data_IF_373087820163
#
_entry.id   IF_373087820163
#
_cell.length_a   1.000
_cell.length_b   1.000
_cell.length_c   1.000
_cell.angle_alpha   90.00
_cell.angle_beta   90.00
_cell.angle_gamma   90.00
#
_symmetry.space_group_name_H-M   'P 1'
#
loop_
_entity.id
_entity.type
_entity.pdbx_description
1 polymer ?
#
# COMPACT_ATOMS: atom_id res chain seq x y z
N UNK A 1 -21.97 14.08 1.30
CA UNK A 1 -22.86 12.83 1.42
C UNK A 1 -21.96 11.66 1.54
N UNK A 2 -22.17 11.44 3.54
CA UNK A 2 -21.80 10.27 3.72
C UNK A 2 -21.75 8.78 3.13
N UNK A 3 -20.84 7.99 2.36
CA UNK A 3 -20.51 6.60 2.05
C UNK A 3 -21.26 5.75 3.44
N UNK A 4 -21.70 4.96 2.66
CA UNK A 4 -22.30 3.80 3.90
C UNK A 4 -20.83 3.47 4.42
N UNK A 5 -20.74 3.15 5.44
CA UNK A 5 -19.79 2.45 6.09
C UNK A 5 -20.36 1.02 6.63
N UNK A 6 -19.33 0.10 6.84
CA UNK A 6 -19.71 -1.44 7.08
C UNK A 6 -20.38 -1.31 8.73
N UNK A 7 -20.07 -0.09 9.56
CA UNK A 7 -20.88 -0.68 10.98
C UNK A 7 -19.92 -1.21 11.97
N UNK A 8 -18.14 -1.43 12.06
CA UNK A 8 -17.11 -2.36 12.40
C UNK A 8 -17.13 -1.55 13.11
N UNK A 9 -16.98 -1.94 14.77
CA UNK A 9 -16.46 -1.65 15.69
C UNK A 9 -14.54 -1.43 15.87
N UNK A 10 -14.08 -0.72 16.42
CA UNK A 10 -12.90 0.16 16.38
C UNK A 10 -12.05 -1.45 16.47
N UNK A 11 -12.11 -2.49 17.43
CA UNK A 11 -11.59 -3.79 17.99
C UNK A 11 -11.81 -4.46 15.95
N UNK A 12 -12.55 -4.47 15.62
CA UNK A 12 -12.99 -5.31 14.38
C UNK A 12 -12.63 -4.65 13.43
N UNK A 13 -12.23 -3.31 13.51
CA UNK A 13 -11.89 -2.61 12.15
C UNK A 13 -10.38 -2.82 12.17
N UNK A 14 -9.50 -2.65 13.17
CA UNK A 14 -7.97 -3.12 13.50
C UNK A 14 -7.67 -4.34 13.46
N UNK A 15 -8.47 -5.53 14.30
CA UNK A 15 -8.15 -7.05 14.45
C UNK A 15 -8.53 -7.38 12.48
N UNK A 16 -9.26 -7.16 11.78
CA UNK A 16 -10.07 -7.80 10.31
C UNK A 16 -9.20 -6.76 9.28
N UNK A 17 -8.67 -6.04 9.42
CA UNK A 17 -7.85 -5.23 8.48
C UNK A 17 -6.80 -5.55 7.68
N UNK A 18 -6.73 -6.64 6.01
CA UNK A 18 -5.51 -7.06 5.67
C UNK A 18 -5.42 -6.67 4.49
N UNK A 19 -4.34 -6.83 3.89
CA UNK A 19 -4.16 -6.44 2.24
C UNK A 19 -4.90 -7.16 1.35
N UNK A 20 -6.06 -6.53 0.86
CA UNK A 20 -7.06 -7.34 0.06
C UNK A 20 -5.95 -7.30 -1.55
N UNK A 21 -6.20 -8.24 -2.56
CA UNK A 21 -5.40 -8.61 -3.31
C UNK A 21 -6.06 -9.26 -4.35
N UNK A 22 -6.48 -10.62 -4.04
CA UNK A 22 -7.17 -11.30 -5.08
C UNK A 22 -8.95 -11.25 -4.92
N UNK A 23 -8.99 -10.54 -3.87
CA UNK A 23 -10.44 -10.11 -3.44
C UNK A 23 -10.87 -8.63 -3.79
N UNK A 24 -9.81 -8.00 -5.01
CA UNK A 24 -10.08 -6.65 -5.48
C UNK A 24 -10.87 -6.89 -6.11
N UNK A 25 -11.80 -6.17 -6.51
CA UNK A 25 -13.03 -5.86 -7.46
C UNK A 25 -12.13 -4.79 -8.35
N UNK A 26 -11.75 -5.44 -9.35
CA UNK A 26 -10.90 -4.89 -10.43
C UNK A 26 -11.85 -3.80 -11.88
N UNK A 27 -13.24 -4.23 -11.91
CA UNK A 27 -13.72 -3.59 -12.46
C UNK A 27 -14.97 -2.64 -11.77
N UNK A 28 -14.87 -2.61 -10.74
CA UNK A 28 -15.94 -1.24 -10.15
C UNK A 28 -15.28 0.02 -9.98
N UNK A 29 -15.86 0.68 -10.41
CA UNK A 29 -15.04 2.55 -10.10
C UNK A 29 -15.39 2.66 -8.93
N UNK A 30 -13.91 3.82 -8.61
CA UNK A 30 -14.15 3.79 -7.13
C UNK A 30 -14.39 5.68 -7.24
N UNK A 31 -15.33 5.98 -6.40
CA UNK A 31 -15.77 7.36 -6.56
C UNK A 31 -14.24 8.53 -5.56
N UNK A 32 -14.46 9.62 -6.29
CA UNK A 32 -13.18 10.29 -6.13
C UNK A 32 -13.44 11.44 -4.28
N UNK A 33 -15.08 11.35 -4.60
CA UNK A 33 -15.39 11.76 -3.09
C UNK A 33 -15.39 10.87 -1.94
N UNK A 34 -15.33 9.37 -2.06
CA UNK A 34 -15.02 8.34 -0.99
C UNK A 34 -13.71 8.29 -0.82
N UNK A 35 -12.80 9.09 -1.74
CA UNK A 35 -11.06 8.80 -1.68
C UNK A 35 -11.34 9.99 -0.71
N UNK A 36 -11.84 11.22 -0.86
CA UNK A 36 -11.77 12.45 0.27
C UNK A 36 -12.06 12.02 1.45
N UNK A 37 -13.42 11.61 1.59
CA UNK A 37 -13.67 11.07 2.89
C UNK A 37 -12.64 10.43 3.39
N UNK A 38 -12.16 9.06 2.63
CA UNK A 38 -10.71 8.61 3.71
C UNK A 38 -9.57 9.21 3.62
N UNK A 39 -9.13 10.54 2.95
CA UNK A 39 -8.18 11.48 3.16
C UNK A 39 -8.25 12.66 4.26
N UNK A 40 -9.40 12.95 4.29
CA UNK A 40 -9.89 13.82 5.59
C UNK A 40 -9.65 12.63 7.36
N UNK A 41 -9.45 11.32 7.18
CA UNK A 41 -9.21 10.91 8.31
C UNK A 41 -7.66 10.47 8.24
N UNK A 42 -7.17 10.52 7.00
CA UNK A 42 -5.70 10.33 6.98
C UNK A 42 -4.84 11.37 7.65
N UNK A 43 -4.85 12.41 7.17
CA UNK A 43 -4.76 13.65 7.59
C UNK A 43 -4.84 14.18 9.03
N UNK A 44 -5.39 13.39 9.89
CA UNK A 44 -4.97 13.37 11.22
C UNK A 44 -4.40 12.89 12.01
N UNK A 45 -3.52 12.12 11.02
CA UNK A 45 -2.07 11.70 11.76
C UNK A 45 -0.88 12.90 12.40
N UNK A 46 -0.13 11.88 13.19
CA UNK A 46 0.80 13.03 13.71
C UNK A 46 1.57 12.88 12.84
N UNK A 47 2.63 14.12 12.51
CA UNK A 47 3.85 13.51 11.75
C UNK A 47 4.52 15.04 12.88
N UNK A 48 6.37 14.57 12.34
CA UNK A 48 7.37 15.23 13.18
C UNK A 48 7.32 17.00 13.21
N UNK A 49 7.12 17.38 14.20
CA UNK A 49 7.00 19.07 14.57
C UNK A 49 5.63 19.12 13.28
N UNK A 50 4.71 18.70 13.94
CA UNK A 50 3.90 19.10 12.95
C UNK A 50 3.55 19.35 11.65
N UNK A 51 5.07 19.20 10.68
CA UNK A 51 5.37 20.00 9.46
C UNK A 51 4.34 19.25 8.62
N UNK A 52 3.75 18.79 8.59
CA UNK A 52 2.36 18.07 7.72
C UNK A 52 2.77 18.14 6.40
N UNK A 53 4.00 18.04 5.62
CA UNK A 53 4.65 17.87 5.05
C UNK A 53 4.25 16.93 3.69
N UNK A 54 3.40 16.14 3.84
CA UNK A 54 2.62 15.08 3.39
C UNK A 54 1.90 15.26 1.90
N UNK A 55 2.22 14.29 0.94
CA UNK A 55 1.23 14.93 -0.02
C UNK A 55 0.85 13.42 -0.82
N UNK A 56 -0.31 13.00 -1.32
CA UNK A 56 -0.71 12.20 -1.96
C UNK A 56 -1.17 11.84 -2.89
N UNK A 57 -0.71 11.61 -4.26
CA UNK A 57 -1.03 11.01 -5.47
C UNK A 57 -2.07 9.78 -6.11
N UNK A 58 -3.21 10.49 -6.26
CA UNK A 58 -3.66 9.29 -6.90
C UNK A 58 -4.15 9.39 -8.38
N UNK A 59 -3.68 8.59 -8.75
CA UNK A 59 -3.41 7.76 -10.46
C UNK A 59 -4.70 7.27 -10.73
N UNK A 60 -5.17 7.50 -11.10
CA UNK A 60 -6.97 6.99 -12.11
C UNK A 60 -7.08 7.08 -13.07
N UNK A 61 -5.76 7.36 -13.96
CA UNK A 61 -5.93 7.39 -15.44
C UNK A 61 -5.46 6.01 -15.84
N UNK A 62 -5.97 5.20 -16.54
CA UNK A 62 -5.93 4.00 -16.80
C UNK A 62 -4.35 3.71 -17.78
N UNK A 63 -3.99 4.65 -17.98
CA UNK A 63 -2.57 4.60 -19.39
C UNK A 63 -1.24 4.53 -18.03
N UNK A 64 -1.96 5.74 -17.47
CA UNK A 64 -0.75 5.73 -16.11
C UNK A 64 -0.66 4.46 -15.58
N UNK A 65 -1.70 4.00 -14.91
CA UNK A 65 -1.73 2.89 -14.33
C UNK A 65 -1.67 1.69 -14.72
N UNK A 66 -1.68 1.33 -16.00
CA UNK A 66 -0.97 0.26 -16.99
C UNK A 66 0.37 0.65 -17.15
N UNK A 67 1.21 1.32 -17.13
CA UNK A 67 2.28 1.99 -16.65
C UNK A 67 3.01 1.62 -15.86
N UNK A 68 2.49 1.76 -14.49
CA UNK A 68 2.99 1.82 -13.07
C UNK A 68 2.97 0.18 -12.96
N UNK A 69 2.17 -0.33 -13.79
CA UNK A 69 1.90 -1.90 -13.37
C UNK A 69 2.60 -3.19 -14.44
N UNK A 70 2.89 -2.48 -15.06
CA UNK A 70 4.05 -3.27 -15.96
C UNK A 70 5.37 -2.66 -15.35
N UNK A 71 5.97 -1.82 -14.79
CA UNK A 71 7.12 -1.50 -14.05
C UNK A 71 7.35 -2.25 -12.87
N UNK A 72 5.59 -2.43 -12.36
CA UNK A 72 5.43 -2.96 -10.59
C UNK A 72 5.75 -4.77 -11.45
N UNK A 73 5.62 -4.99 -12.36
CA UNK A 73 5.00 -6.51 -12.62
C UNK A 73 7.11 -6.75 -12.94
N UNK A 74 7.44 -6.04 -13.31
CA UNK A 74 9.22 -6.03 -13.54
C UNK A 74 9.51 -6.14 -11.97
N UNK A 75 9.50 -5.13 -11.38
CA UNK A 75 10.08 -5.20 -10.06
C UNK A 75 10.00 -6.47 -9.53
N UNK A 76 8.19 -7.12 -9.28
CA UNK A 76 7.71 -7.91 -8.50
C UNK A 76 8.29 -9.62 -9.39
N UNK A 77 8.56 -9.61 -10.45
CA UNK A 77 9.97 -10.49 -11.20
C UNK A 77 10.83 -10.91 -10.32
N UNK A 78 11.65 -9.85 -10.17
CA UNK A 78 12.88 -9.37 -9.47
C UNK A 78 13.10 -9.80 -8.00
N UNK A 79 12.09 -9.57 -7.62
CA UNK A 79 11.46 -9.33 -6.04
C UNK A 79 12.04 -10.91 -5.65
N UNK A 80 10.88 -12.33 -6.72
CA UNK A 80 10.71 -13.54 -6.72
C UNK A 80 11.97 -14.61 -6.54
N UNK A 81 12.89 -13.79 -7.62
CA UNK A 81 14.48 -14.29 -7.16
C UNK A 81 15.24 -14.25 -5.64
N UNK A 82 14.65 -12.89 -4.88
CA UNK A 82 15.38 -12.43 -3.83
C UNK A 82 15.28 -13.41 -2.23
N UNK A 83 15.92 -13.77 -1.69
CA UNK A 83 16.07 -14.79 -0.38
C UNK A 83 15.04 -14.40 0.56
N UNK A 84 14.87 -13.28 0.48
CA UNK A 84 13.22 -12.65 1.43
C UNK A 84 12.15 -12.64 0.78
N UNK A 85 12.30 -13.31 -1.12
CA UNK A 85 10.62 -13.31 -1.30
C UNK A 85 9.81 -13.94 -0.38
N UNK A 86 8.83 -13.67 -0.67
CA UNK A 86 7.67 -14.45 0.15
C UNK A 86 7.42 -16.45 -0.21
N UNK A 87 7.89 -16.05 -1.22
CA UNK A 87 7.60 -17.60 -1.99
C UNK A 87 8.84 -18.28 -1.30
N UNK A 88 10.17 -17.82 -0.63
CA UNK A 88 11.12 -18.83 -0.36
C UNK A 88 11.67 -18.50 1.61
N UNK A 89 10.46 -17.68 2.05
CA UNK A 89 10.82 -17.14 3.99
C UNK A 89 10.84 -18.25 4.07
N UNK A 90 9.78 -19.06 3.87
CA UNK A 90 9.50 -20.40 5.10
C UNK A 90 9.13 -21.41 4.57
N UNK A 91 9.82 -21.71 3.30
CA UNK A 91 9.66 -22.74 2.26
C UNK A 91 10.45 -24.08 2.93
N UNK A 92 11.16 -24.05 3.91
CA UNK A 92 12.03 -25.31 4.64
C UNK A 92 11.46 -25.44 6.31
N UNK A 93 10.11 -24.66 6.72
CA UNK A 93 9.56 -25.02 7.94
C UNK A 93 8.98 -25.98 7.96
N UNK A 94 8.83 -26.49 9.35
CA UNK A 94 8.42 -27.60 9.38
C UNK A 94 6.99 -27.47 10.15
N UNK A 95 6.34 -26.08 10.07
CA UNK A 95 5.38 -25.68 10.90
C UNK A 95 4.40 -25.41 9.43
N UNK A 96 3.11 -26.41 9.40
CA UNK A 96 2.39 -26.75 8.29
C UNK A 96 1.53 -25.29 8.18
N UNK A 97 1.21 -24.43 9.23
CA UNK A 97 0.26 -23.20 9.29
C UNK A 97 0.72 -22.44 9.13
N UNK A 98 2.50 -22.15 9.59
CA UNK A 98 3.34 -20.99 8.66
C UNK A 98 3.26 -21.46 7.04
N UNK A 99 3.72 -22.87 6.44
CA UNK A 99 3.88 -22.63 5.66
C UNK A 99 2.69 -22.43 4.52
N UNK A 100 1.68 -22.97 4.92
CA UNK A 100 0.39 -22.40 4.28
C UNK A 100 -0.46 -21.21 3.83
N UNK A 101 0.11 -20.60 5.24
CA UNK A 101 0.11 -18.98 5.31
C UNK A 101 0.98 -18.45 4.05
N UNK A 102 2.29 -18.67 4.27
CA UNK A 102 3.20 -17.98 3.05
C UNK A 102 2.72 -18.89 2.02
N UNK A 103 1.71 -19.66 1.42
CA UNK A 103 1.68 -19.98 0.64
C UNK A 103 0.37 -19.52 -0.76
N UNK A 104 -0.60 -18.82 0.14
CA UNK A 104 -1.58 -18.37 0.45
C UNK A 104 -1.23 -16.21 -0.10
N UNK A 105 -0.21 -16.41 1.00
CA UNK A 105 0.32 -14.79 0.88
C UNK A 105 0.97 -14.58 -0.55
N UNK A 106 2.26 -15.96 -0.84
CA UNK A 106 2.71 -15.83 -2.20
C UNK A 106 1.62 -15.75 -3.59
N UNK A 107 0.63 -16.75 -3.62
CA UNK A 107 -0.55 -16.83 -4.31
C UNK A 107 -1.09 -15.76 -4.64
N UNK A 108 -1.48 -14.91 -3.59
CA UNK A 108 -2.17 -13.30 -3.72
C UNK A 108 -1.36 -12.66 -4.40
N UNK A 109 0.35 -12.45 -3.87
CA UNK A 109 1.07 -11.34 -4.48
C UNK A 109 1.21 -11.81 -6.24
N UNK A 110 1.20 -12.30 -6.52
CA UNK A 110 1.38 -13.02 -7.47
C UNK A 110 0.12 -12.76 -8.68
N UNK A 111 -1.19 -12.92 -7.73
CA UNK A 111 -1.94 -12.33 -8.73
C UNK A 111 -2.16 -10.59 -8.58
N UNK A 112 -1.21 -9.72 -7.20
CA UNK A 112 -1.55 -8.43 -7.97
C UNK A 112 -0.30 -7.92 -8.26
N UNK A 113 1.37 -8.84 -9.03
CA UNK A 113 2.05 -8.71 -9.52
C UNK A 113 1.42 -8.63 -11.40
N UNK A 114 0.64 -9.34 -11.44
CA UNK A 114 -0.20 -9.64 -12.79
C UNK A 114 -1.43 -8.71 -13.26
N UNK A 115 -1.83 -7.74 -11.86
CA UNK A 115 -3.51 -7.31 -12.40
C UNK A 115 -2.89 -5.88 -11.53
N UNK A 116 -2.03 -5.62 -11.13
CA UNK A 116 -1.76 -4.10 -10.45
C UNK A 116 -1.84 -2.75 -11.48
N UNK A 117 -1.72 -2.73 -12.43
CA UNK A 117 -1.99 -2.32 -13.63
C UNK A 117 -3.71 -1.79 -13.56
N UNK A 118 -4.85 -3.12 -13.11
CA UNK A 118 -6.33 -3.24 -13.54
C UNK A 118 -7.39 -2.31 -11.75
N UNK A 119 -6.46 -1.98 -11.07
CA UNK A 119 -6.78 -1.40 -9.92
C UNK A 119 -7.34 -0.28 -10.26
N UNK A 120 -8.64 -0.06 -10.15
CA UNK A 120 -9.59 1.29 -10.59
C UNK A 120 -8.81 2.58 -9.76
N UNK A 121 -7.68 3.06 -8.57
CA UNK A 121 -7.02 3.58 -8.37
C UNK A 121 -5.90 2.84 -7.52
N UNK A 122 -4.76 3.87 -8.13
CA UNK A 122 -3.41 4.15 -7.10
C UNK A 122 -3.21 5.18 -6.29
N UNK A 123 -2.65 4.97 -5.36
CA UNK A 123 -2.38 6.02 -4.23
C UNK A 123 -0.85 5.74 -3.88
N UNK A 124 -0.16 7.01 -4.18
CA UNK A 124 0.94 6.88 -3.65
C UNK A 124 1.11 8.32 -2.68
N UNK A 125 1.35 7.74 -1.43
CA UNK A 125 1.74 8.84 -0.37
C UNK A 125 2.90 8.99 -0.40
N UNK A 126 3.57 10.33 -0.41
CA UNK A 126 4.88 10.93 -0.78
C UNK A 126 4.79 12.04 0.42
N UNK A 127 6.43 12.10 0.78
CA UNK A 127 6.24 12.74 2.15
C UNK A 127 7.94 13.99 1.65
N UNK A 128 7.68 15.55 1.97
CA UNK A 128 8.81 16.02 1.93
C UNK A 128 10.63 15.49 2.11
N UNK A 129 11.30 15.40 1.08
CA UNK A 129 12.75 15.27 1.58
C UNK A 129 13.01 13.35 1.00
N UNK A 130 14.59 13.05 1.30
CA UNK A 130 14.90 11.67 1.20
C UNK A 130 15.58 11.09 1.97
N UNK A 131 15.49 9.85 1.84
CA UNK A 131 16.60 9.25 2.90
C UNK A 131 17.79 8.73 2.01
N UNK A 132 18.06 8.81 1.05
CA UNK A 132 19.13 8.50 0.24
C UNK A 132 19.92 9.03 -0.09
N UNK A 133 20.37 10.72 0.66
CA UNK A 133 21.18 11.46 0.38
C UNK A 133 22.12 11.45 2.19
N UNK A 134 23.47 12.04 1.45
CA UNK A 134 23.96 11.93 2.70
C UNK A 134 24.19 12.77 3.93
N UNK A 135 23.11 13.70 3.87
CA UNK A 135 22.46 14.04 5.48
C UNK A 135 21.30 13.71 5.91
N UNK A 136 20.33 12.94 5.39
CA UNK A 136 19.14 11.97 5.57
C UNK A 136 19.86 10.76 6.10
N UNK A 137 20.37 10.19 5.34
CA UNK A 137 21.05 8.82 5.57
C UNK A 137 21.32 8.35 6.88
N UNK A 138 20.56 9.01 8.24
CA UNK A 138 21.03 8.33 9.49
C UNK A 138 19.16 8.04 9.77
N UNK A 139 19.37 7.56 11.09
CA UNK A 139 18.65 7.23 11.57
C UNK A 139 16.96 7.65 12.23
N UNK A 140 17.89 9.78 12.70
CA UNK A 140 17.00 10.34 13.06
C UNK A 140 15.64 10.98 11.94
N UNK A 141 16.29 11.04 11.47
CA UNK A 141 15.81 11.63 9.41
C UNK A 141 14.97 10.64 8.91
N UNK A 142 15.43 9.43 8.92
CA UNK A 142 14.40 8.61 8.32
C UNK A 142 13.38 8.03 9.35
N UNK A 143 13.64 7.80 10.38
CA UNK A 143 12.23 7.62 11.67
C UNK A 143 11.59 8.73 11.23
N UNK A 144 12.00 9.89 11.41
CA UNK A 144 11.26 11.43 11.68
C UNK A 144 10.37 11.32 9.74
N UNK A 145 10.88 10.46 9.11
CA UNK A 145 10.22 10.96 7.65
C UNK A 145 9.16 9.79 7.82
N UNK A 146 10.23 8.48 8.15
CA UNK A 146 8.78 7.35 7.81
C UNK A 146 7.66 6.96 9.04
N UNK A 147 8.18 7.79 10.03
CA UNK A 147 6.81 7.90 11.34
C UNK A 147 5.77 8.95 10.99
N UNK A 148 5.60 10.33 9.98
CA UNK A 148 5.06 10.86 9.60
C UNK A 148 4.21 10.66 8.54
N UNK A 149 4.64 9.93 7.73
CA UNK A 149 3.81 8.90 6.19
C UNK A 149 3.56 8.04 6.58
N UNK A 150 4.02 6.91 7.33
CA UNK A 150 3.22 5.66 7.27
C UNK A 150 1.91 5.95 8.27
N UNK A 151 1.77 6.65 9.62
CA UNK A 151 0.51 6.49 9.91
C UNK A 151 -0.80 7.09 8.86
N UNK A 152 -0.60 7.99 8.39
CA UNK A 152 -1.44 8.86 7.53
C UNK A 152 -2.11 7.45 6.48
N UNK A 153 -1.05 7.07 5.65
CA UNK A 153 -1.35 6.16 4.84
C UNK A 153 -2.00 4.87 5.58
N UNK A 154 -1.63 4.39 6.95
CA UNK A 154 -2.35 3.37 7.58
C UNK A 154 -4.07 3.81 7.74
N UNK A 155 -3.61 5.13 8.29
CA UNK A 155 -5.09 5.55 8.42
C UNK A 155 -5.88 5.73 7.37
N UNK A 156 -5.38 6.13 5.98
CA UNK A 156 -6.12 6.27 5.02
C UNK A 156 -6.73 4.96 4.81
N UNK A 157 -6.04 3.36 4.67
CA UNK A 157 -6.12 2.33 4.82
C UNK A 157 -7.35 2.14 5.59
N UNK A 158 -7.15 1.98 7.01
CA UNK A 158 -8.35 1.87 7.85
C UNK A 158 -9.78 2.63 7.50
N UNK A 159 -9.80 3.76 6.81
CA UNK A 159 -10.90 4.39 6.51
C UNK A 159 -11.69 4.05 5.13
N UNK A 160 -10.69 3.39 4.45
CA UNK A 160 -11.06 2.96 3.16
C UNK A 160 -12.33 1.43 3.74
N UNK A 161 -11.45 0.68 4.38
CA UNK A 161 -11.77 -0.50 5.13
C UNK A 161 -12.96 -0.38 6.07
N UNK A 162 -13.45 0.51 6.71
CA UNK A 162 -14.54 0.61 6.84
C UNK A 162 -15.83 1.10 5.51
N UNK A 163 -15.44 1.32 4.78
CA UNK A 163 -16.23 1.81 3.83
C UNK A 163 -16.04 0.81 2.79
N UNK A 164 -15.74 -0.32 3.02
CA UNK A 164 -15.93 -1.47 1.89
C UNK A 164 -14.95 -1.84 1.25
N UNK A 165 -13.90 -0.66 1.13
CA UNK A 165 -12.80 -0.47 -0.07
C UNK A 165 -11.69 -1.26 0.27
N UNK A 166 -11.43 -2.50 -0.24
CA UNK A 166 -10.16 -3.00 0.19
C UNK A 166 -8.49 -2.47 -0.74
N UNK A 167 -7.64 -2.82 -0.15
CA UNK A 167 -6.73 -2.00 0.03
C UNK A 167 -5.16 -3.19 0.08
N UNK A 168 -3.93 -2.85 -0.76
CA UNK A 168 -2.75 -3.34 -0.47
C UNK A 168 -2.00 -2.58 -0.49
N UNK A 169 -0.97 -2.39 0.19
CA UNK A 169 0.38 -2.19 0.86
C UNK A 169 1.62 -2.58 -0.23
N UNK A 170 2.11 -1.84 -1.53
CA UNK A 170 3.92 -2.33 -1.27
C UNK A 170 4.75 -1.42 -1.74
N UNK A 171 5.43 -1.64 -1.71
CA UNK A 171 6.72 -0.73 -2.24
C UNK A 171 7.71 -1.66 -3.39
N UNK A 172 7.15 -2.37 -4.13
CA UNK A 172 8.24 -2.66 -4.90
C UNK A 172 8.13 -1.46 -6.37
N UNK A 173 7.79 -0.81 -6.39
CA UNK A 173 7.26 -0.20 -7.48
C UNK A 173 8.93 1.06 -7.45
N UNK A 174 9.03 1.33 -5.92
CA UNK A 174 10.26 1.96 -5.69
C UNK A 174 11.21 1.78 -6.55
N UNK A 175 12.17 0.54 -6.75
CA UNK A 175 12.90 -0.51 -7.43
C UNK A 175 12.85 0.85 -8.85
N UNK A 176 11.43 1.60 -9.31
CA UNK A 176 11.45 2.32 -10.67
C UNK A 176 10.85 3.80 -10.37
N UNK A 177 11.51 4.12 -8.77
CA UNK A 177 11.03 5.32 -8.74
C UNK A 177 11.37 6.29 -9.72
N UNK A 178 12.17 6.44 -10.12
CA UNK A 178 12.16 7.60 -11.65
C UNK A 178 11.25 7.35 -12.46
N UNK A 179 10.94 6.67 -12.71
CA UNK A 179 10.25 6.28 -14.19
C UNK A 179 8.56 6.58 -13.84
N UNK A 180 8.30 6.47 -12.15
CA UNK A 180 6.75 6.23 -12.18
C UNK A 180 6.42 7.80 -11.41
N UNK A 181 7.58 8.66 -11.05
CA UNK A 181 7.62 9.97 -10.74
C UNK A 181 7.40 10.93 -12.19
#
# INVERSE_FOLDING_TARGET
MNHAQLGLSNDELLSTTRAVRKRLDLERSLSMEVIKECMEMAVQAPTGSNSQSWQFVFVTDPEKRAKIGELYRQAFSLYKEMPMAIHKLHSESDDKDLTNSQERSASSADYLGENMGKVPVMMIPCIAGRTDNAESNNVLAQSALYGSIIPAAWSFMLAARARGIGTAWTTLHLMHEKEIA
#
